data_IF_323972210061
#
_entry.id   IF_323972210061
#
_cell.length_a   1.000
_cell.length_b   1.000
_cell.length_c   1.000
_cell.angle_alpha   90.00
_cell.angle_beta   90.00
_cell.angle_gamma   90.00
#
_symmetry.space_group_name_H-M   'P 1'
#
loop_
_entity.id
_entity.type
_entity.pdbx_description
1 polymer ?
#
# COMPACT_ATOMS: atom_id res chain seq x y z
N UNK A 1 -12.59 19.11 12.14
CA UNK A 1 -13.85 19.17 12.79
C UNK A 1 -13.84 20.05 14.32
N UNK A 2 -12.76 19.31 14.64
CA UNK A 2 -12.71 19.42 16.19
C UNK A 2 -12.11 21.20 16.47
N UNK A 3 -11.16 21.29 15.89
CA UNK A 3 -10.58 22.79 15.77
C UNK A 3 -11.56 23.71 14.66
N UNK A 4 -11.80 23.45 13.78
CA UNK A 4 -13.01 24.42 13.37
C UNK A 4 -14.21 24.78 14.17
N UNK A 5 -14.94 23.75 15.31
CA UNK A 5 -15.61 23.93 15.95
C UNK A 5 -15.24 24.96 17.20
N UNK A 6 -14.04 24.79 17.58
CA UNK A 6 -13.25 25.29 18.71
C UNK A 6 -13.45 26.96 18.02
N UNK A 7 -13.26 27.41 16.64
CA UNK A 7 -13.15 28.73 16.31
C UNK A 7 -14.55 29.14 16.06
N UNK A 8 -16.14 28.35 16.29
CA UNK A 8 -17.19 28.91 15.91
C UNK A 8 -17.36 28.81 14.36
N UNK A 9 -16.47 27.69 14.18
CA UNK A 9 -16.96 27.59 12.18
C UNK A 9 -17.41 26.11 12.44
N UNK A 10 -19.20 25.98 12.62
CA UNK A 10 -20.05 24.75 12.41
C UNK A 10 -20.14 24.05 11.10
N UNK A 11 -20.26 25.55 10.16
CA UNK A 11 -20.91 24.87 8.77
C UNK A 11 -19.79 25.30 7.07
N UNK A 12 -19.96 24.93 5.98
CA UNK A 12 -19.54 25.31 4.95
C UNK A 12 -19.78 26.77 4.96
N UNK A 13 -21.19 27.09 5.40
CA UNK A 13 -21.58 28.49 5.32
C UNK A 13 -20.54 29.47 6.33
N UNK A 14 -20.13 29.11 7.31
CA UNK A 14 -19.29 29.79 8.34
C UNK A 14 -18.22 30.08 8.13
N UNK A 15 -17.84 28.96 7.32
CA UNK A 15 -16.00 28.97 6.98
C UNK A 15 -16.19 29.56 5.64
N UNK A 16 -17.05 30.13 4.87
CA UNK A 16 -17.09 30.70 3.23
C UNK A 16 -17.18 32.22 4.02
N UNK A 17 -17.93 32.46 4.74
CA UNK A 17 -18.10 34.26 5.36
C UNK A 17 -16.70 34.50 6.32
N UNK A 18 -15.76 33.80 6.68
CA UNK A 18 -14.76 34.10 6.63
C UNK A 18 -14.00 34.86 6.15
N UNK A 19 -13.05 35.65 6.66
CA UNK A 19 -11.68 36.87 5.52
C UNK A 19 -11.15 35.77 5.45
N UNK A 20 -10.46 35.76 4.19
CA UNK A 20 -9.28 34.66 3.62
C UNK A 20 -7.91 35.03 4.90
N UNK A 21 -7.32 36.01 4.71
CA UNK A 21 -6.60 35.86 5.89
C UNK A 21 -7.06 35.57 7.15
N UNK A 22 -8.09 35.73 7.46
CA UNK A 22 -8.52 35.00 8.85
C UNK A 22 -8.13 33.77 8.93
N UNK A 23 -8.70 32.79 7.74
CA UNK A 23 -8.66 31.37 7.18
C UNK A 23 -7.50 30.64 7.11
N UNK A 24 -6.55 31.85 7.13
CA UNK A 24 -5.03 31.33 6.74
C UNK A 24 -4.24 31.61 7.53
N UNK A 25 -4.62 32.24 8.94
CA UNK A 25 -4.27 32.46 10.56
C UNK A 25 -4.17 31.76 11.20
N UNK A 26 -5.67 31.28 11.49
CA UNK A 26 -5.75 29.96 12.01
C UNK A 26 -5.83 28.77 11.55
N UNK A 27 -5.25 28.34 10.09
CA UNK A 27 -5.17 27.24 9.74
C UNK A 27 -3.74 26.78 8.47
N UNK A 28 -3.24 28.22 8.54
CA UNK A 28 -2.02 28.03 7.56
C UNK A 28 -2.64 27.99 6.22
N UNK A 29 -1.23 27.36 5.57
CA UNK A 29 -1.86 26.60 3.94
C UNK A 29 -3.26 25.77 3.61
N UNK A 30 -3.52 25.20 4.45
CA UNK A 30 -4.73 24.90 4.70
C UNK A 30 -6.29 25.29 4.51
N UNK A 31 -6.20 26.81 5.44
CA UNK A 31 -6.70 27.58 5.32
C UNK A 31 -7.39 28.49 4.29
N UNK A 32 -6.43 28.56 3.40
CA UNK A 32 -6.44 28.90 2.08
C UNK A 32 -7.18 27.90 1.06
N UNK A 33 -6.77 26.61 1.15
CA UNK A 33 -7.56 25.70 0.61
C UNK A 33 -9.12 25.57 0.95
N UNK A 34 -8.80 25.48 2.37
CA UNK A 34 -10.24 25.42 3.08
C UNK A 34 -11.39 26.66 2.71
N UNK A 35 -10.99 27.64 2.55
CA UNK A 35 -11.54 28.89 2.54
C UNK A 35 -12.05 28.77 0.95
N UNK A 36 -11.13 28.78 -0.52
CA UNK A 36 -11.33 28.80 -1.39
C UNK A 36 -12.81 27.41 -2.01
N UNK A 37 -12.44 26.54 -1.33
CA UNK A 37 -13.68 25.29 -1.40
C UNK A 37 -14.93 25.83 -0.79
N UNK A 38 -14.79 26.25 0.04
CA UNK A 38 -16.10 26.81 0.81
C UNK A 38 -16.37 27.54 0.18
N UNK A 39 -16.00 28.62 -1.02
CA UNK A 39 -16.52 30.06 -1.45
C UNK A 39 -16.62 29.11 -3.58
N UNK A 40 -16.70 27.26 -3.48
CA UNK A 40 -17.24 27.09 -4.61
C UNK A 40 -15.51 27.37 -5.54
N UNK A 41 -14.67 27.55 -5.01
CA UNK A 41 -13.53 28.20 -6.07
C UNK A 41 -12.54 26.81 -5.87
N UNK A 42 -12.58 26.06 -6.34
CA UNK A 42 -11.28 25.12 -7.36
C UNK A 42 -10.80 25.42 -8.20
N UNK A 43 -8.74 25.52 -8.06
CA UNK A 43 -8.02 25.72 -9.06
C UNK A 43 -7.56 24.69 -9.66
N UNK A 44 -8.03 23.53 -9.31
CA UNK A 44 -7.83 22.15 -9.52
C UNK A 44 -7.83 21.54 -10.94
N UNK A 45 -7.04 21.48 -12.33
CA UNK A 45 -7.82 21.27 -13.26
C UNK A 45 -8.05 19.61 -13.16
N UNK A 46 -8.69 19.36 -13.96
CA UNK A 46 -8.73 17.88 -14.47
C UNK A 46 -7.64 17.42 -14.89
N UNK A 47 -6.78 17.02 -14.62
CA UNK A 47 -5.42 16.36 -15.27
C UNK A 47 -5.61 15.14 -15.92
N UNK A 48 -5.63 15.01 -17.43
CA UNK A 48 -5.96 13.59 -18.30
C UNK A 48 -4.35 13.14 -18.13
N UNK A 49 -3.37 13.80 -17.79
CA UNK A 49 -2.20 12.52 -17.48
C UNK A 49 -1.85 11.99 -15.85
N UNK A 50 -1.62 10.57 -16.20
CA UNK A 50 -1.66 10.00 -15.43
C UNK A 50 -0.39 10.45 -14.16
N UNK A 51 -0.64 11.09 -12.75
CA UNK A 51 0.50 11.23 -12.35
C UNK A 51 1.59 9.79 -12.00
N UNK A 52 2.92 9.71 -12.18
CA UNK A 52 3.56 8.42 -11.82
C UNK A 52 3.41 8.21 -10.34
N UNK A 53 2.55 6.56 -10.31
CA UNK A 53 2.35 5.77 -9.17
C UNK A 53 3.95 6.41 -8.31
N UNK A 54 4.14 7.06 -7.21
CA UNK A 54 4.82 6.34 -6.44
C UNK A 54 4.78 5.44 -5.58
N UNK A 55 3.66 4.65 -5.56
CA UNK A 55 3.60 3.67 -4.36
C UNK A 55 2.87 2.53 -5.20
N UNK A 56 3.01 1.62 -4.52
CA UNK A 56 2.26 0.12 -4.88
C UNK A 56 1.56 -0.59 -3.29
N UNK A 57 0.04 -0.67 -3.01
CA UNK A 57 0.01 -0.96 -2.42
C UNK A 57 -1.15 -1.74 -1.99
N UNK A 58 -1.47 -3.06 -1.09
CA UNK A 58 -2.99 -3.94 -1.74
C UNK A 58 -3.31 -4.01 0.13
N UNK A 59 -4.42 -4.37 0.08
CA UNK A 59 -4.78 -4.85 1.28
C UNK A 59 -5.66 -5.95 1.40
N UNK A 60 -6.41 -6.34 2.67
CA UNK A 60 -7.47 -7.58 2.42
C UNK A 60 -8.00 -7.60 3.97
N UNK A 61 -9.09 -7.12 3.96
CA UNK A 61 -10.40 -7.45 5.04
C UNK A 61 -10.15 -9.07 5.44
N UNK A 62 -10.12 -9.67 6.56
CA UNK A 62 -10.37 -11.11 6.80
C UNK A 62 -11.53 -11.08 6.86
N UNK A 63 -11.84 -12.71 7.03
CA UNK A 63 -13.38 -13.64 7.17
C UNK A 63 -14.11 -12.95 8.25
N UNK A 64 -12.71 -13.57 9.16
CA UNK A 64 -12.64 -13.19 10.66
C UNK A 64 -11.51 -12.89 11.41
N UNK A 65 -11.72 -12.13 12.30
CA UNK A 65 -10.32 -11.76 12.69
C UNK A 65 -9.52 -12.27 13.29
N UNK A 66 -8.03 -12.14 13.23
CA UNK A 66 -6.98 -12.48 14.10
C UNK A 66 -6.59 -12.71 14.96
N UNK A 67 -6.40 -13.58 16.11
CA UNK A 67 -5.40 -12.95 17.16
C UNK A 67 -4.02 -13.27 17.17
N UNK A 68 -3.69 -13.95 16.40
CA UNK A 68 -1.85 -14.33 16.25
C UNK A 68 -1.34 -13.66 14.81
N UNK A 69 -0.19 -12.81 14.72
CA UNK A 69 0.58 -12.79 13.69
C UNK A 69 0.70 -13.64 12.65
N UNK A 70 1.12 -15.06 13.04
CA UNK A 70 1.31 -16.09 12.28
C UNK A 70 0.01 -16.39 11.34
N UNK A 71 -1.16 -16.33 11.95
CA UNK A 71 -2.41 -16.83 11.04
C UNK A 71 -2.33 -15.58 10.16
N UNK A 72 -1.69 -14.43 10.05
CA UNK A 72 -1.89 -13.32 8.83
C UNK A 72 -0.67 -13.56 7.91
N UNK A 73 0.33 -14.27 8.08
CA UNK A 73 1.67 -14.94 7.46
C UNK A 73 1.47 -15.22 5.98
N UNK A 74 0.34 -16.36 5.85
CA UNK A 74 0.43 -16.33 4.20
C UNK A 74 -0.46 -15.58 3.87
N UNK A 75 -1.70 -14.60 4.64
CA UNK A 75 -1.90 -13.48 3.41
C UNK A 75 -1.08 -12.42 3.35
N UNK A 76 -0.42 -12.06 4.18
CA UNK A 76 0.77 -11.16 3.88
C UNK A 76 1.70 -11.49 2.99
N UNK A 77 2.62 -12.61 2.93
CA UNK A 77 2.64 -13.22 1.47
C UNK A 77 1.73 -12.88 0.23
N UNK A 78 0.77 -13.42 0.37
CA UNK A 78 -0.24 -13.18 -1.01
C UNK A 78 -0.09 -11.21 -1.21
N UNK A 79 -0.03 -10.36 -0.19
CA UNK A 79 0.14 -9.23 -0.91
C UNK A 79 1.34 -8.72 -1.25
N UNK A 80 2.42 -9.26 -0.76
CA UNK A 80 3.33 -9.07 -1.59
C UNK A 80 4.00 -9.60 -2.46
N UNK A 81 3.34 -10.70 -2.91
CA UNK A 81 3.23 -11.03 -4.09
C UNK A 81 2.25 -10.40 -5.01
N UNK A 82 1.28 -9.88 -5.18
CA UNK A 82 0.64 -9.00 -5.85
C UNK A 82 1.45 -7.28 -5.93
N UNK A 83 1.95 -7.12 -4.79
CA UNK A 83 2.93 -5.65 -5.12
C UNK A 83 4.16 -6.08 -5.75
N UNK A 84 4.74 -7.13 -5.30
CA UNK A 84 6.13 -7.12 -6.52
C UNK A 84 5.83 -7.59 -7.72
N UNK A 85 4.70 -8.41 -7.88
CA UNK A 85 4.42 -8.69 -9.43
C UNK A 85 4.11 -7.06 -10.19
N UNK A 86 3.37 -6.40 -9.47
CA UNK A 86 3.12 -4.91 -10.42
C UNK A 86 4.29 -4.15 -10.38
N UNK A 87 5.14 -3.98 -9.33
CA UNK A 87 6.29 -3.14 -9.25
C UNK A 87 7.28 -3.99 -10.42
N UNK A 88 7.30 -5.01 -11.20
CA UNK A 88 8.33 -5.86 -11.75
C UNK A 88 7.48 -6.07 -12.88
N UNK A 89 6.23 -5.59 -13.35
CA UNK A 89 5.19 -5.54 -14.72
C UNK A 89 5.71 -3.99 -14.60
N UNK A 90 5.90 -2.80 -14.26
CA UNK A 90 6.27 -1.88 -14.44
C UNK A 90 7.25 -1.23 -14.84
N UNK A 91 8.38 -2.46 -14.29
CA UNK A 91 10.10 -1.79 -14.27
C UNK A 91 10.18 -1.30 -12.94
N UNK A 92 9.71 -1.14 -12.20
CA UNK A 92 10.01 0.09 -10.92
C UNK A 92 10.92 -1.07 -9.94
N UNK A 93 11.59 -0.34 -8.98
CA UNK A 93 12.02 -1.38 -7.54
C UNK A 93 10.99 0.03 -6.53
N UNK A 94 11.10 -0.66 -5.29
CA UNK A 94 10.92 0.46 -4.07
C UNK A 94 11.72 0.00 -2.83
N UNK A 95 11.46 1.58 -2.13
CA UNK A 95 12.82 1.62 -1.52
C UNK A 95 12.19 1.91 0.07
N UNK A 96 11.37 1.96 0.42
CA UNK A 96 9.93 2.01 1.35
C UNK A 96 9.30 1.18 1.29
N UNK A 97 8.77 -0.13 2.43
CA UNK A 97 7.64 -0.93 2.70
C UNK A 97 7.10 -0.42 4.09
N UNK A 98 5.83 0.00 3.92
CA UNK A 98 4.67 0.31 4.84
C UNK A 98 3.91 -1.45 4.89
N UNK A 99 3.71 -1.43 6.03
CA UNK A 99 2.74 -2.26 6.74
C UNK A 99 1.81 -1.53 7.77
N UNK A 100 0.40 -1.49 7.29
CA UNK A 100 -1.25 -1.44 7.91
C UNK A 100 -1.56 -2.22 8.39
N UNK A 101 -2.13 -2.08 9.59
CA UNK A 101 -3.21 -3.30 10.77
C UNK A 101 -4.77 -2.53 10.57
N UNK A 102 -5.31 -2.74 10.82
CA UNK A 102 -6.61 -2.48 11.63
C UNK A 102 -7.21 -3.34 12.49
N UNK A 103 -7.42 -2.94 13.48
CA UNK A 103 -7.97 -3.91 14.93
C UNK A 103 -9.45 -3.90 14.65
N UNK A 104 -10.27 -4.82 15.48
CA UNK A 104 -11.86 -4.94 15.63
C UNK A 104 -12.37 -3.53 16.32
N UNK A 105 -11.95 -2.75 16.73
CA UNK A 105 -12.55 -1.80 16.92
C UNK A 105 -11.97 -0.38 16.34
N UNK A 106 -11.67 -0.73 14.72
CA UNK A 106 -11.18 -0.03 13.14
C UNK A 106 -9.91 0.55 13.91
N UNK A 107 -9.51 0.41 14.57
CA UNK A 107 -8.22 1.65 15.25
C UNK A 107 -6.84 1.07 14.03
N UNK A 108 -6.44 1.90 13.20
CA UNK A 108 -5.42 1.58 12.39
C UNK A 108 -4.17 1.80 13.15
N UNK A 109 -3.51 1.38 12.91
CA UNK A 109 -1.51 1.48 13.04
C UNK A 109 -0.94 1.48 11.54
N UNK A 110 0.35 1.81 11.62
CA UNK A 110 1.18 1.70 10.63
C UNK A 110 2.36 1.70 11.05
N UNK A 111 3.35 1.41 10.36
CA UNK A 111 4.78 1.33 10.29
C UNK A 111 5.79 0.73 8.74
N UNK A 112 6.49 1.23 8.88
CA UNK A 112 7.10 1.28 7.87
C UNK A 112 8.94 1.44 8.23
N UNK A 113 9.84 1.19 7.03
CA UNK A 113 11.17 1.30 6.87
C UNK A 113 11.45 1.29 6.24
N UNK A 114 12.81 1.94 5.65
CA UNK A 114 13.60 2.56 4.27
C UNK A 114 14.36 1.31 4.29
N UNK A 115 14.48 0.66 2.89
CA UNK A 115 15.23 -0.71 2.69
C UNK A 115 16.65 0.61 2.43
N UNK A 116 17.93 -0.25 2.51
CA UNK A 116 19.06 -0.06 2.48
C UNK A 116 19.18 0.04 0.87
N UNK A 117 18.56 -0.95 -0.17
CA UNK A 117 19.08 -1.16 -1.20
C UNK A 117 17.33 -1.14 -1.90
N UNK A 118 16.87 -0.36 -3.07
CA UNK A 118 15.99 -0.75 -3.53
C UNK A 118 15.40 -2.35 -4.37
N UNK A 119 14.43 -2.70 -4.21
CA UNK A 119 13.53 -4.24 -4.70
C UNK A 119 12.11 -4.04 -5.07
N UNK A 120 11.94 -5.27 -6.04
CA UNK A 120 10.87 -5.46 -6.30
C UNK A 120 11.09 -7.17 -5.86
N UNK A 121 11.70 -7.55 -5.42
CA UNK A 121 11.61 -9.23 -5.10
C UNK A 121 10.50 -9.53 -3.84
N UNK A 122 9.59 -10.47 -4.17
CA UNK A 122 8.62 -10.65 -3.50
C UNK A 122 9.05 -11.51 -2.02
N UNK A 123 10.23 -12.09 -2.27
CA UNK A 123 10.36 -12.48 -0.77
C UNK A 123 11.22 -11.60 -0.12
N UNK A 124 12.00 -10.58 -0.55
CA UNK A 124 12.49 -9.37 0.58
C UNK A 124 11.16 -8.33 0.64
N UNK A 125 10.37 -7.95 0.15
CA UNK A 125 9.16 -7.56 0.43
C UNK A 125 8.78 -8.21 1.60
N UNK A 126 8.35 -9.67 1.39
CA UNK A 126 7.89 -10.50 2.55
C UNK A 126 8.66 -10.42 3.57
N UNK A 127 9.57 -10.32 3.64
CA UNK A 127 10.06 -10.74 5.04
C UNK A 127 10.15 -9.46 5.44
N UNK A 128 10.73 -8.53 5.34
CA UNK A 128 9.82 -6.54 5.68
C UNK A 128 8.67 -6.80 6.43
N UNK A 129 7.98 -7.28 5.38
CA UNK A 129 6.62 -6.79 5.80
C UNK A 129 6.05 -7.56 6.77
N UNK A 130 6.73 -9.06 7.10
CA UNK A 130 6.71 -9.95 8.56
C UNK A 130 7.25 -8.92 9.63
N UNK A 131 8.30 -8.81 9.80
CA UNK A 131 9.28 -8.38 10.75
C UNK A 131 8.06 -6.96 11.15
N UNK A 132 7.98 -6.23 10.20
CA UNK A 132 7.09 -4.83 10.74
C UNK A 132 5.34 -5.14 11.02
N UNK A 133 4.61 -5.91 11.10
CA UNK A 133 3.71 -6.76 11.35
C UNK A 133 3.89 -7.06 12.41
N UNK A 134 4.76 -8.27 13.16
CA UNK A 134 5.08 -8.76 14.10
C UNK A 134 5.68 -7.80 15.54
N UNK A 135 6.31 -6.85 15.19
CA UNK A 135 7.11 -5.89 15.71
C UNK A 135 5.45 -4.68 16.14
N UNK A 136 4.26 -4.65 15.10
CA UNK A 136 3.59 -3.61 15.87
C UNK A 136 1.84 -4.43 15.97
N UNK A 137 2.20 -5.52 16.08
CA UNK A 137 0.97 -6.71 15.97
C UNK A 137 0.21 -5.92 17.96
N UNK A 138 -1.24 -5.53 17.39
CA UNK A 138 -1.59 -5.25 18.61
C UNK A 138 -2.40 -6.21 19.61
N UNK A 139 -2.62 -5.86 20.71
CA UNK A 139 -3.01 -7.20 21.85
C UNK A 139 -4.73 -7.40 21.68
N UNK A 140 -5.36 -6.51 20.50
CA UNK A 140 -6.29 -6.59 19.84
C UNK A 140 -6.22 -7.60 18.58
N UNK A 141 -7.55 -8.57 18.09
CA UNK A 141 -7.37 -9.21 17.10
C UNK A 141 -7.15 -8.16 16.11
N UNK A 142 -6.71 -8.56 14.79
CA UNK A 142 -6.31 -7.73 13.74
C UNK A 142 -7.85 -8.07 12.73
N UNK A 143 -8.82 -7.00 12.33
CA UNK A 143 -9.59 -7.60 11.04
C UNK A 143 -9.05 -6.88 9.43
N UNK A 144 -8.11 -6.02 9.68
CA UNK A 144 -7.58 -5.81 8.27
C UNK A 144 -5.86 -5.71 7.83
N UNK A 145 -5.28 -6.78 7.22
CA UNK A 145 -3.60 -6.12 6.87
C UNK A 145 -3.52 -5.93 5.77
N UNK A 146 -2.31 -5.09 5.27
CA UNK A 146 -1.90 -4.23 4.22
C UNK A 146 -0.40 -4.20 4.32
N UNK A 147 -0.10 -3.93 2.97
CA UNK A 147 1.28 -3.98 2.78
C UNK A 147 1.32 -2.59 1.42
N UNK A 148 1.59 -2.13 1.40
CA UNK A 148 3.02 -0.70 0.44
C UNK A 148 4.19 -0.85 0.27
N UNK A 149 4.53 -0.52 -0.83
CA UNK A 149 5.54 -0.05 -1.51
C UNK A 149 5.80 0.90 -1.95
N UNK A 150 6.68 1.68 -1.49
CA UNK A 150 6.71 3.66 -1.71
C UNK A 150 8.27 3.89 -1.85
N UNK A 151 7.67 4.99 -2.48
CA UNK A 151 9.27 6.09 -2.69
C UNK A 151 10.01 4.76 -3.88
N UNK A 152 8.84 4.54 -5.00
CA UNK A 152 9.50 3.58 -6.15
C UNK A 152 10.32 4.80 -7.58
N UNK A 153 11.11 3.90 -8.04
CA UNK A 153 11.96 4.36 -9.54
C UNK A 153 12.29 3.58 -10.52
N UNK A 154 13.05 3.78 -11.24
CA UNK A 154 13.61 2.80 -12.31
C UNK A 154 14.86 2.50 -11.46
N UNK A 155 15.60 3.19 -10.66
CA UNK A 155 17.00 2.89 -10.27
C UNK A 155 17.05 1.38 -9.52
N UNK A 156 17.79 0.64 -10.34
CA UNK A 156 18.45 -0.63 -10.17
C UNK A 156 19.50 -0.70 -9.36
N UNK A 157 20.32 0.38 -8.85
CA UNK A 157 21.25 0.70 -8.02
C UNK A 157 21.76 -0.05 -6.98
N UNK A 158 21.70 -1.55 -6.86
CA UNK A 158 22.28 -2.23 -5.93
C UNK A 158 23.20 -2.17 -4.95
N UNK A 159 23.41 -1.70 -4.01
CA UNK A 159 24.92 -1.36 -3.28
C UNK A 159 25.13 -2.94 -2.85
N UNK A 160 26.07 -3.89 -3.57
CA UNK A 160 26.63 -5.10 -3.26
C UNK A 160 26.87 -5.39 -1.78
N UNK A 161 26.43 -5.32 -0.65
CA UNK A 161 27.54 -5.63 0.71
C UNK A 161 27.79 -6.93 0.78
N UNK A 162 29.80 -7.10 1.27
CA UNK A 162 30.31 -8.22 0.94
C UNK A 162 29.46 -9.06 1.93
N UNK A 163 28.49 -9.08 2.16
CA UNK A 163 27.84 -9.93 3.20
C UNK A 163 26.62 -10.61 2.45
N UNK A 164 26.65 -10.18 1.55
CA UNK A 164 24.87 -10.54 0.85
C UNK A 164 25.65 -11.33 -0.28
N UNK A 165 24.89 -12.78 -0.35
CA UNK A 165 24.34 -13.69 -1.40
C UNK A 165 23.70 -13.35 -2.16
N UNK A 166 25.14 -13.20 -3.45
CA UNK A 166 24.11 -12.45 -4.86
C UNK A 166 23.82 -13.36 -5.44
N UNK A 167 24.25 -14.49 -5.72
CA UNK A 167 24.09 -15.45 -6.24
C UNK A 167 22.53 -15.96 -6.05
N UNK A 168 22.20 -15.65 -4.47
CA UNK A 168 20.95 -16.01 -3.86
C UNK A 168 19.74 -15.31 -4.58
N UNK A 169 19.85 -13.82 -4.42
CA UNK A 169 19.22 -12.77 -4.90
C UNK A 169 19.26 -13.09 -6.52
N UNK A 170 20.23 -13.22 -7.25
CA UNK A 170 19.81 -13.13 -8.67
C UNK A 170 18.71 -14.89 -9.33
N UNK A 171 19.01 -16.05 -8.47
CA UNK A 171 18.14 -17.12 -8.26
C UNK A 171 16.76 -16.69 -8.16
N UNK A 172 16.22 -15.91 -6.76
CA UNK A 172 15.21 -15.55 -6.44
C UNK A 172 14.33 -14.41 -7.27
N UNK A 173 15.21 -13.58 -7.90
CA UNK A 173 14.54 -12.76 -8.74
C UNK A 173 14.18 -13.21 -10.13
N UNK A 174 14.84 -14.21 -10.60
CA UNK A 174 14.99 -15.07 -11.96
C UNK A 174 13.56 -16.06 -11.68
N UNK A 175 13.27 -16.71 -10.50
CA UNK A 175 12.17 -17.34 -10.41
C UNK A 175 11.40 -16.65 -10.04
N UNK A 176 11.04 -14.97 -9.28
CA UNK A 176 9.83 -14.28 -9.67
C UNK A 176 9.49 -14.07 -11.22
N UNK A 177 10.41 -14.01 -11.88
CA UNK A 177 10.58 -13.61 -13.61
C UNK A 177 9.87 -14.40 -14.30
N UNK A 178 9.99 -15.80 -13.83
CA UNK A 178 9.60 -16.75 -14.50
C UNK A 178 8.27 -16.86 -14.01
N UNK A 179 7.88 -16.85 -12.87
CA UNK A 179 6.54 -16.97 -12.56
C UNK A 179 5.17 -16.46 -12.73
N UNK A 180 5.74 -14.98 -13.36
CA UNK A 180 5.41 -13.73 -13.68
C UNK A 180 5.27 -14.21 -15.24
N UNK A 181 5.75 -14.05 -15.97
CA UNK A 181 5.87 -15.20 -17.14
C UNK A 181 4.63 -16.23 -17.39
N UNK A 182 4.80 -16.82 -16.51
CA UNK A 182 4.15 -18.16 -16.50
C UNK A 182 2.29 -17.64 -16.24
N UNK A 183 2.26 -16.76 -15.50
CA UNK A 183 0.98 -16.42 -15.08
C UNK A 183 0.51 -15.59 -15.93
N UNK A 184 1.42 -14.58 -16.41
CA UNK A 184 1.04 -13.75 -18.04
C UNK A 184 0.10 -14.44 -18.83
N UNK A 185 0.96 -16.05 -19.21
CA UNK A 185 0.97 -16.77 -20.36
C UNK A 185 -0.54 -17.69 -20.10
N UNK A 186 -0.80 -18.27 -18.66
CA UNK A 186 -1.58 -19.31 -18.50
C UNK A 186 -2.55 -19.04 -17.66
N UNK A 187 -2.31 -17.52 -16.70
CA UNK A 187 -3.68 -16.77 -16.31
C UNK A 187 -2.98 -16.86 -14.51
N UNK A 188 -3.35 -15.86 -13.89
CA UNK A 188 -2.97 -15.65 -12.54
C UNK A 188 -2.34 -16.37 -11.66
N UNK A 189 -3.59 -17.81 -11.63
CA UNK A 189 -3.65 -19.28 -11.15
C UNK A 189 -3.04 -19.93 -11.04
N UNK A 190 -2.35 -20.02 -12.00
CA UNK A 190 -1.24 -21.06 -13.06
C UNK A 190 -0.11 -21.42 -12.63
N UNK A 191 0.53 -20.72 -11.41
CA UNK A 191 1.39 -20.49 -10.66
C UNK A 191 1.04 -20.24 -9.12
N UNK A 192 0.86 -20.76 -8.19
CA UNK A 192 1.21 -20.40 -6.89
C UNK A 192 1.98 -20.90 -5.94
N UNK A 193 2.36 -20.27 -4.76
CA UNK A 193 3.21 -20.66 -4.07
C UNK A 193 2.26 -21.41 -2.82
N UNK A 194 2.92 -22.67 -2.18
CA UNK A 194 2.35 -23.81 -2.06
C UNK A 194 2.08 -23.51 -0.50
N UNK A 195 2.61 -22.35 0.23
CA UNK A 195 1.92 -21.97 1.17
C UNK A 195 0.58 -21.23 1.15
N UNK A 196 -0.17 -20.92 0.38
CA UNK A 196 -0.58 -19.71 -0.28
C UNK A 196 -2.20 -21.49 -0.89
N UNK A 197 -1.83 -22.47 -0.64
CA UNK A 197 -2.78 -23.32 -1.48
C UNK A 197 -3.76 -24.15 -0.17
N UNK A 198 -3.00 -23.41 1.20
CA UNK A 198 -3.59 -23.84 2.36
C UNK A 198 -5.50 -23.71 2.09
N UNK A 199 -6.57 -24.40 2.76
CA UNK A 199 -7.79 -24.15 2.38
C UNK A 199 -8.30 -23.27 3.20
N UNK A 200 -7.57 -22.60 4.49
CA UNK A 200 -7.98 -21.26 5.08
C UNK A 200 -7.39 -20.04 4.47
N UNK A 201 -6.39 -19.73 3.61
CA UNK A 201 -6.21 -18.98 2.57
C UNK A 201 -7.02 -18.45 1.25
N UNK A 202 -8.81 -17.91 2.05
CA UNK A 202 -9.44 -17.66 0.39
C UNK A 202 -8.36 -16.89 0.06
N UNK A 203 -8.25 -16.81 -1.24
CA UNK A 203 -7.40 -16.08 -2.36
C UNK A 203 -7.57 -14.98 -2.49
N UNK A 204 -6.61 -14.34 -2.19
CA UNK A 204 -6.42 -12.51 -2.23
C UNK A 204 -7.16 -12.30 -3.91
N UNK A 205 -6.49 -12.90 -5.19
CA UNK A 205 -7.19 -12.64 -6.24
C UNK A 205 -8.60 -12.45 -6.98
N UNK A 206 -9.61 -12.69 -6.00
CA UNK A 206 -11.01 -12.81 -5.86
C UNK A 206 -11.06 -11.13 -6.13
N UNK A 207 -10.08 -9.96 -4.90
CA UNK A 207 -10.31 -9.00 -4.99
C UNK A 207 -9.43 -8.23 -5.96
N UNK A 208 -8.58 -8.54 -7.11
CA UNK A 208 -7.78 -8.12 -7.84
C UNK A 208 -8.30 -8.15 -9.36
N UNK A 209 -8.98 -9.43 -9.45
CA UNK A 209 -9.67 -10.02 -10.78
C UNK A 209 -11.21 -8.68 -11.33
N UNK A 210 -11.53 -8.74 -9.79
CA UNK A 210 -12.48 -7.57 -10.00
C UNK A 210 -12.23 -6.56 -10.55
N UNK A 211 -11.31 -5.77 -9.84
CA UNK A 211 -10.65 -4.33 -10.34
C UNK A 211 -9.98 -4.52 -12.11
N UNK A 212 -9.42 -5.44 -12.43
CA UNK A 212 -8.83 -6.13 -13.72
C UNK A 212 -10.42 -5.91 -14.66
N UNK A 213 -11.28 -6.62 -14.41
CA UNK A 213 -12.83 -6.53 -15.16
C UNK A 213 -13.51 -5.45 -15.42
N UNK A 214 -13.35 -4.31 -14.63
CA UNK A 214 -13.60 -3.18 -14.64
C UNK A 214 -12.66 -2.21 -15.48
N UNK A 215 -11.58 -2.69 -15.82
CA UNK A 215 -10.37 -1.61 -16.76
C UNK A 215 -11.05 -2.44 -18.14
N UNK A 216 -11.16 -3.43 -18.37
CA UNK A 216 -11.55 -3.92 -19.55
C UNK A 216 -12.82 -3.69 -20.39
N UNK A 217 -13.71 -3.14 -19.42
CA UNK A 217 -14.93 -2.73 -19.95
C UNK A 217 -15.39 -1.05 -19.99
N UNK A 218 -14.22 -0.47 -20.17
CA UNK A 218 -13.97 1.50 -20.59
C UNK A 218 -12.79 1.26 -21.73
#
# INVERSE_FOLDING_TARGET
AKRLNSCGIYTIGDLARLERDTAVKLFGSRGDTLWNYANGREADPVTKQRTRDNSYGNSVTMPRDLARPEDADATMLALCDSVGRRLRADGKTARVVTVQLVDNAFRRTSHQTTLPNPTNSTDRLYHVAIELMRQMWPQRPVRLVGVSAEKTGEDNFEQMDLFTDAARIDKQEKLDRAADALRRKFGGAAVTRATLLSPDTRKPEALSAAKEREKDKK
#
